data_IF_473862999526
#
_entry.id   IF_473862999526
#
_cell.length_a   1.000
_cell.length_b   1.000
_cell.length_c   1.000
_cell.angle_alpha   90.00
_cell.angle_beta   90.00
_cell.angle_gamma   90.00
#
_symmetry.space_group_name_H-M   'P 1'
#
loop_
_entity.id
_entity.type
_entity.pdbx_description
1 polymer ?
#
# COMPACT_ATOMS: atom_id res chain seq x y z
N UNK A 1 8.01 8.43 -11.88
CA UNK A 1 7.24 7.86 -11.19
C UNK A 1 6.26 7.13 -12.42
N UNK A 2 5.61 5.79 -12.00
CA UNK A 2 5.39 4.84 -12.93
C UNK A 2 4.14 4.59 -12.10
N UNK A 3 2.78 4.37 -12.20
CA UNK A 3 1.77 3.56 -11.63
C UNK A 3 1.45 1.71 -12.43
N UNK A 4 1.69 0.96 -11.73
CA UNK A 4 1.60 -0.56 -11.91
C UNK A 4 0.19 -0.76 -11.31
N UNK A 5 -0.61 -1.56 -12.11
CA UNK A 5 -1.86 -1.87 -11.61
C UNK A 5 -1.42 -3.83 -11.10
N UNK A 6 -1.22 -4.29 -9.70
CA UNK A 6 -1.63 -5.58 -9.46
C UNK A 6 -2.04 -6.55 -9.73
N UNK A 7 -1.67 -7.86 -9.91
CA UNK A 7 -2.59 -9.15 -10.37
C UNK A 7 -3.50 -8.92 -9.69
N UNK A 8 -4.82 -9.75 -9.87
CA UNK A 8 -5.82 -10.00 -9.13
C UNK A 8 -5.35 -11.00 -8.22
N UNK A 9 -4.27 -12.06 -8.12
CA UNK A 9 -3.31 -13.29 -7.40
C UNK A 9 -3.67 -12.56 -6.20
N UNK A 10 -2.96 -11.16 -5.48
CA UNK A 10 -3.30 -10.68 -4.28
C UNK A 10 -4.35 -11.12 -3.55
N UNK A 11 -5.77 -11.06 -4.23
CA UNK A 11 -6.91 -11.40 -3.70
C UNK A 11 -7.28 -13.07 -3.52
N UNK A 12 -6.32 -14.14 -4.52
CA UNK A 12 -6.43 -15.17 -3.78
C UNK A 12 -6.16 -15.73 -2.49
N UNK A 13 -4.86 -14.90 -2.11
CA UNK A 13 -3.95 -15.60 -1.23
C UNK A 13 -4.73 -15.50 0.45
N UNK A 14 -4.27 -16.68 0.72
CA UNK A 14 -4.67 -16.88 2.18
C UNK A 14 -4.33 -15.89 3.55
N UNK A 15 -4.88 -15.42 4.11
CA UNK A 15 -4.29 -14.48 5.15
C UNK A 15 -4.69 -12.78 4.76
N UNK A 16 -3.62 -12.26 5.15
CA UNK A 16 -3.88 -10.44 5.10
C UNK A 16 -3.75 -10.48 3.51
N UNK A 17 -4.34 -9.63 2.47
CA UNK A 17 -4.65 -9.42 0.79
C UNK A 17 -3.81 -8.20 1.09
N UNK A 18 -2.43 -7.76 1.85
CA UNK A 18 -1.65 -7.14 1.32
C UNK A 18 -0.92 -7.30 0.01
N UNK A 19 -1.08 -6.27 -0.47
CA UNK A 19 0.09 -6.49 -1.56
C UNK A 19 1.72 -6.74 -1.38
N UNK A 20 2.21 -7.49 -2.03
CA UNK A 20 4.24 -7.74 -1.91
C UNK A 20 5.00 -7.96 -3.08
N UNK A 21 6.06 -8.32 -2.93
CA UNK A 21 7.12 -7.75 -3.80
C UNK A 21 6.56 -8.45 -5.11
N UNK A 22 6.80 -9.99 -5.17
CA UNK A 22 6.31 -10.82 -5.54
C UNK A 22 5.23 -10.76 -6.65
N UNK A 23 3.94 -10.09 -6.11
CA UNK A 23 3.12 -9.78 -6.45
C UNK A 23 3.09 -9.11 -8.19
N UNK A 24 4.04 -8.44 -7.78
CA UNK A 24 5.11 -7.21 -9.28
C UNK A 24 5.63 -8.34 -10.01
N UNK A 25 6.27 -9.50 -9.71
CA UNK A 25 6.73 -10.47 -10.87
C UNK A 25 6.24 -10.60 -12.25
N UNK A 26 5.07 -10.49 -12.39
CA UNK A 26 4.40 -10.64 -13.86
C UNK A 26 4.24 -9.08 -14.12
N UNK A 27 4.77 -8.38 -13.78
CA UNK A 27 4.86 -6.50 -14.14
C UNK A 27 6.53 -6.75 -14.64
N UNK A 28 7.19 -7.79 -15.10
CA UNK A 28 8.69 -7.65 -15.81
C UNK A 28 9.59 -7.34 -15.12
N UNK A 29 9.90 -6.30 -15.18
CA UNK A 29 11.51 -5.79 -14.27
C UNK A 29 11.23 -5.08 -13.37
N UNK A 30 9.83 -4.38 -13.47
CA UNK A 30 10.06 -3.32 -12.33
C UNK A 30 10.37 -3.61 -10.51
N UNK A 31 10.39 -5.02 -10.35
CA UNK A 31 10.90 -5.41 -9.26
C UNK A 31 12.26 -5.00 -8.71
N UNK A 32 12.82 -5.29 -10.03
CA UNK A 32 14.70 -4.96 -9.74
C UNK A 32 14.83 -4.05 -10.02
N UNK A 33 13.88 -3.04 -11.69
CA UNK A 33 14.87 -2.23 -11.57
C UNK A 33 14.46 -0.50 -10.77
N UNK A 34 13.82 -0.95 -9.86
CA UNK A 34 12.78 0.35 -9.19
C UNK A 34 13.54 0.58 -7.99
N UNK A 35 14.13 1.99 -7.87
CA UNK A 35 14.79 2.27 -6.72
C UNK A 35 14.26 2.53 -5.53
N UNK A 36 12.66 2.46 -5.99
CA UNK A 36 11.68 2.77 -4.94
C UNK A 36 10.53 1.66 -5.10
N UNK A 37 9.56 1.25 -4.59
CA UNK A 37 8.14 0.73 -4.23
C UNK A 37 7.71 1.09 -3.32
N UNK A 38 6.31 1.72 -3.77
CA UNK A 38 5.45 1.92 -2.67
C UNK A 38 4.39 1.29 -3.08
N UNK A 39 3.49 0.71 -2.42
CA UNK A 39 2.27 -0.10 -2.54
C UNK A 39 1.05 0.52 -2.06
N UNK A 40 0.05 0.69 -2.08
CA UNK A 40 -1.20 1.39 -1.31
C UNK A 40 -1.80 0.36 -1.37
N UNK A 41 -2.61 0.40 0.10
CA UNK A 41 -3.73 -0.79 0.90
C UNK A 41 -4.68 0.14 1.52
N UNK A 42 -5.98 -0.48 1.52
CA UNK A 42 -6.80 -0.10 1.92
C UNK A 42 -7.80 -1.26 3.43
N UNK A 43 -7.14 -1.41 4.41
CA UNK A 43 -8.14 -1.86 5.46
C UNK A 43 -9.61 -2.29 4.95
N UNK A 44 -10.14 -0.99 5.31
CA UNK A 44 -11.55 -0.93 5.18
C UNK A 44 -12.03 -1.60 3.97
N UNK A 45 -11.52 -1.57 2.51
CA UNK A 45 -11.88 -2.76 1.92
C UNK A 45 -12.08 -4.08 1.77
N UNK A 46 -11.04 -4.54 2.99
CA UNK A 46 -11.44 -5.85 3.48
C UNK A 46 -11.75 -5.78 4.77
N UNK A 47 -12.79 -5.05 5.11
CA UNK A 47 -13.57 -5.17 6.83
C UNK A 47 -12.66 -4.94 7.74
N UNK A 48 -11.64 -4.68 7.65
CA UNK A 48 -10.56 -4.39 8.55
C UNK A 48 -10.88 -3.01 9.79
N UNK A 49 -10.72 -2.75 10.99
CA UNK A 49 -11.22 -1.82 11.35
C UNK A 49 -10.31 -1.03 11.82
N UNK A 50 -9.24 -1.56 12.34
CA UNK A 50 -8.31 -0.71 12.86
C UNK A 50 -6.55 -1.28 11.83
N UNK A 51 -5.67 -0.16 12.15
CA UNK A 51 -4.31 -1.01 11.66
C UNK A 51 -3.68 -1.02 13.48
N UNK A 52 -2.39 -1.66 12.63
CA UNK A 52 -2.08 -2.72 13.78
C UNK A 52 -1.25 -1.18 15.41
N UNK A 53 -1.29 -0.38 14.60
CA UNK A 53 -1.08 0.93 16.04
C UNK A 53 -2.57 1.39 16.28
N UNK A 54 -3.49 0.74 16.07
CA UNK A 54 -5.03 1.35 16.19
C UNK A 54 -5.65 2.64 15.68
N UNK A 55 -4.82 3.14 14.89
CA UNK A 55 -5.66 4.22 13.84
C UNK A 55 -6.71 3.68 13.25
N UNK A 56 -7.50 4.07 13.01
CA UNK A 56 -8.69 3.70 12.54
C UNK A 56 -8.70 3.82 10.49
N UNK A 57 -9.02 2.15 9.86
CA UNK A 57 -8.52 2.36 8.58
C UNK A 57 -9.87 2.88 7.93
N UNK A 58 -10.49 3.62 8.13
CA UNK A 58 -11.81 4.23 7.84
C UNK A 58 -11.60 5.73 7.15
N UNK A 59 -11.55 6.00 6.09
CA UNK A 59 -11.19 7.10 5.06
C UNK A 59 -9.78 7.34 5.24
N UNK A 60 -8.68 5.99 5.25
CA UNK A 60 -7.47 6.14 5.07
C UNK A 60 -6.59 4.88 4.00
N UNK A 61 -5.42 5.05 4.01
CA UNK A 61 -4.78 4.16 2.99
C UNK A 61 -3.18 3.89 3.77
N UNK A 62 -2.97 3.24 3.68
CA UNK A 62 -1.78 2.88 4.02
C UNK A 62 -0.68 2.73 2.48
N UNK A 63 0.31 3.47 2.85
CA UNK A 63 1.66 3.68 2.10
C UNK A 63 2.79 2.96 2.63
N UNK A 64 2.76 1.65 2.05
CA UNK A 64 3.61 0.28 2.65
C UNK A 64 4.75 0.65 1.23
N UNK A 65 6.06 1.49 1.69
CA UNK A 65 7.59 1.37 1.08
C UNK A 65 8.39 0.33 0.93
N UNK A 66 7.83 -0.68 0.22
CA UNK A 66 8.28 -2.16 0.14
C UNK A 66 9.99 -2.34 -0.16
N UNK A 67 10.43 -1.38 -1.25
CA UNK A 67 11.27 -1.33 -1.48
C UNK A 67 12.09 0.29 -1.37
N UNK A 68 13.14 0.35 -0.88
CA UNK A 68 14.04 1.47 -1.53
C UNK A 68 15.55 1.03 -1.32
N UNK A 69 16.46 1.54 -2.27
CA UNK A 69 17.62 0.96 -2.65
C UNK A 69 18.27 1.95 -1.52
N UNK A 70 18.29 3.10 -1.00
CA UNK A 70 19.48 4.02 -0.56
C UNK A 70 18.60 4.70 1.21
N UNK A 71 17.96 3.63 1.63
CA UNK A 71 17.00 4.12 2.49
C UNK A 71 16.02 2.82 3.26
N UNK A 72 15.59 2.98 4.30
CA UNK A 72 14.94 2.17 4.98
C UNK A 72 13.23 1.78 3.97
N UNK A 73 12.79 0.41 4.05
CA UNK A 73 11.51 0.76 4.48
C UNK A 73 10.33 0.82 5.46
N UNK A 74 9.55 1.65 5.01
CA UNK A 74 8.44 2.39 6.38
C UNK A 74 7.11 1.83 5.87
N UNK A 75 6.03 1.99 7.03
CA UNK A 75 4.25 2.07 6.23
C UNK A 75 4.34 3.53 7.34
N UNK A 76 3.76 4.39 5.98
CA UNK A 76 2.81 5.90 6.51
C UNK A 76 1.38 5.29 6.13
N UNK A 77 0.74 5.81 7.31
CA UNK A 77 -1.04 5.56 6.96
C UNK A 77 -1.13 7.32 6.95
N UNK A 78 -2.03 7.72 5.67
CA UNK A 78 -2.69 8.73 5.45
C UNK A 78 -4.10 9.21 4.95
N UNK A 79 -4.67 10.27 5.20
CA UNK A 79 -6.18 9.94 5.29
C UNK A 79 -6.67 10.41 3.39
N UNK A 80 -7.37 9.61 3.38
CA UNK A 80 -7.92 9.82 1.92
C UNK A 80 -9.13 10.07 1.97
N UNK A 81 -9.66 10.64 0.68
CA UNK A 81 -11.16 11.28 0.33
C UNK A 81 -11.12 10.73 -1.14
N UNK A 82 -11.70 9.45 -0.54
CA UNK A 82 -11.91 8.99 -2.65
C UNK A 82 -13.17 9.74 -3.31
N UNK A 83 -14.33 9.84 -2.74
CA UNK A 83 -15.34 10.84 -3.28
C UNK A 83 -14.40 12.09 -4.08
N UNK A 84 -12.98 12.55 -3.73
CA UNK A 84 -12.52 13.80 -4.60
C UNK A 84 -11.11 13.02 -5.05
N UNK A 85 -10.41 11.79 -4.66
CA UNK A 85 -9.32 11.72 -4.99
C UNK A 85 -8.05 12.10 -4.55
N UNK A 86 -8.43 12.83 -3.14
CA UNK A 86 -7.21 13.13 -2.57
C UNK A 86 -6.51 12.12 -1.34
N UNK A 87 -5.27 12.80 -1.40
CA UNK A 87 -4.64 11.72 -0.19
C UNK A 87 -4.16 13.39 0.95
N UNK A 88 -4.39 13.42 2.18
CA UNK A 88 -4.31 14.16 3.01
C UNK A 88 -3.44 13.58 4.15
N UNK A 89 -2.16 14.36 4.88
CA UNK A 89 -1.17 14.05 5.84
C UNK A 89 -2.52 13.62 7.06
N UNK A 90 -2.22 12.44 8.01
CA UNK A 90 -2.97 11.86 9.27
C UNK A 90 -2.58 13.09 9.86
N UNK A 91 -3.66 13.62 10.73
CA UNK A 91 -3.62 14.66 11.94
C UNK A 91 -2.65 14.29 13.06
N UNK A 92 -1.88 14.94 13.28
CA UNK A 92 -1.28 14.65 14.51
C UNK A 92 0.31 13.87 14.17
N UNK A 93 0.31 13.38 12.88
CA UNK A 93 2.09 13.00 12.58
C UNK A 93 2.48 14.16 12.30
#
# INVERSE_FOLDING_TARGET
IALSQLSRDVEKRAGEKRPMLSDLRESGSLEQDADCIIFLWRGEYYKIAEYEDGTPTADTVLFDIAKHRNGATDELIACCNLRRGVFLDLPGT
#
